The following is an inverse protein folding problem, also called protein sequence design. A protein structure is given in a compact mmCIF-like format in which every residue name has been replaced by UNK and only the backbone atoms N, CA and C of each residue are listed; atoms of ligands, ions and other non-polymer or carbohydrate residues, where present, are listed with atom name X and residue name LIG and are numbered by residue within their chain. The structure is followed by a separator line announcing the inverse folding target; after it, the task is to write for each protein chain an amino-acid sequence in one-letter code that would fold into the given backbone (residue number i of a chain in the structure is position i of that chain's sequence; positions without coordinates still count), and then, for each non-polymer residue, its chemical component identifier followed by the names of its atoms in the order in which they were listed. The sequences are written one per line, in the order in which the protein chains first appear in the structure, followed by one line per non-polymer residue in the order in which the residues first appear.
data_IF_075775333970
#
_entry.id   IF_075775333970
#
_cell.length_a   1.000
_cell.length_b   1.000
_cell.length_c   1.000
_cell.angle_alpha   90.00
_cell.angle_beta   90.00
_cell.angle_gamma   90.00
#
_symmetry.space_group_name_H-M   'P 1'
#
loop_
_entity.id
_entity.type
_entity.pdbx_description
1 polymer ?
#
# COMPACT_ATOMS: atom_id res chain seq x y z
N UNK A 1 -16.04 4.37 -0.96
CA UNK A 1 -15.64 3.30 -1.17
C UNK A 1 -14.64 3.60 -1.56
N UNK A 2 -13.54 4.45 -1.18
CA UNK A 2 -11.99 4.40 -1.38
C UNK A 2 -11.08 4.31 -0.54
N UNK A 3 -10.39 3.81 -0.35
CA UNK A 3 -9.23 3.53 0.87
C UNK A 3 -8.25 3.49 0.21
N UNK A 4 -7.02 3.97 1.04
CA UNK A 4 -5.76 4.61 0.33
C UNK A 4 -4.44 4.29 1.09
N UNK A 5 -3.99 3.01 1.19
CA UNK A 5 -2.65 2.90 1.72
C UNK A 5 -1.57 2.78 0.90
N UNK A 6 -1.15 4.24 1.86
CA UNK A 6 0.41 4.60 1.05
C UNK A 6 1.15 4.11 1.41
N UNK A 7 2.46 3.36 0.43
CA UNK A 7 3.95 3.00 0.44
C UNK A 7 4.53 2.42 -0.13
N UNK A 8 5.69 2.57 -0.49
CA UNK A 8 6.95 1.96 -1.27
C UNK A 8 6.93 0.91 -1.33
N UNK A 9 7.67 -0.29 -2.49
CA UNK A 9 7.93 -1.42 -2.21
C UNK A 9 8.84 -1.81 -3.87
N UNK A 10 9.33 -2.41 -4.12
CA UNK A 10 10.09 -3.37 -4.73
C UNK A 10 8.73 -4.42 -5.81
N UNK A 11 8.30 -3.98 -6.23
CA UNK A 11 6.95 -4.37 -6.95
C UNK A 11 7.32 -5.99 -7.49
N UNK A 12 7.18 -7.16 -6.70
CA UNK A 12 7.10 -8.65 -7.11
C UNK A 12 5.80 -8.77 -7.23
N UNK A 13 5.95 -9.69 -9.05
CA UNK A 13 4.76 -10.35 -9.67
C UNK A 13 3.87 -11.34 -8.69
N UNK A 14 4.52 -11.88 -7.75
CA UNK A 14 3.71 -13.01 -6.80
C UNK A 14 3.13 -11.72 -5.88
N UNK A 15 3.58 -10.71 -5.36
CA UNK A 15 3.02 -9.99 -4.57
C UNK A 15 1.62 -9.53 -5.15
N UNK A 16 1.62 -8.64 -6.69
CA UNK A 16 0.37 -8.16 -7.75
C UNK A 16 -0.30 -9.30 -7.96
N UNK A 17 -0.09 -10.58 -7.53
CA UNK A 17 -1.08 -11.63 -7.96
C UNK A 17 -1.73 -12.02 -6.77
N UNK A 18 -1.10 -12.02 -5.40
CA UNK A 18 -1.72 -12.18 -3.94
C UNK A 18 -2.76 -10.57 -3.71
N UNK A 19 -2.22 -9.71 -3.99
CA UNK A 19 -2.82 -8.42 -3.79
C UNK A 19 -4.34 -8.84 -4.90
N UNK A 20 -4.28 -8.96 -5.68
CA UNK A 20 -5.63 -9.62 -6.62
C UNK A 20 -6.68 -10.57 -5.84
N UNK A 21 -6.08 -11.74 -4.86
CA UNK A 21 -7.07 -12.21 -4.66
C UNK A 21 -7.74 -11.57 -3.49
N UNK A 22 -6.82 -10.22 -2.35
CA UNK A 22 -7.66 -9.37 -1.96
C UNK A 22 -8.57 -8.08 -2.40
N UNK A 23 -8.79 -8.59 -3.91
CA UNK A 23 -9.89 -7.19 -4.62
C UNK A 23 -8.75 -6.10 -4.27
N UNK A 24 -7.76 -6.08 -4.19
CA UNK A 24 -6.92 -4.73 -3.76
C UNK A 24 -6.13 -4.22 -5.10
N UNK A 25 -7.09 -2.74 -5.39
CA UNK A 25 -6.83 -1.45 -6.39
C UNK A 25 -5.87 -0.96 -6.53
N UNK A 26 -4.44 -0.79 -7.14
CA UNK A 26 -3.47 -0.01 -7.45
C UNK A 26 -4.06 1.66 -7.43
N UNK A 27 -4.03 2.52 -6.67
CA UNK A 27 -4.47 4.05 -6.48
C UNK A 27 -2.95 5.07 -7.27
N UNK A 28 -1.80 4.59 -7.01
CA UNK A 28 -0.74 4.60 -7.14
C UNK A 28 0.03 3.53 -7.03
N UNK A 29 1.20 3.77 -8.48
CA UNK A 29 2.16 2.31 -8.56
C UNK A 29 3.92 2.91 -8.89
N UNK A 30 4.06 4.20 -7.55
CA UNK A 30 5.21 4.45 -8.48
C UNK A 30 5.67 5.47 -9.20
N UNK A 31 5.24 6.46 -9.13
CA UNK A 31 4.73 7.52 -10.08
C UNK A 31 5.04 8.67 -9.96
N UNK A 32 5.40 10.10 -10.75
CA UNK A 32 6.08 10.90 -10.27
C UNK A 32 5.62 11.80 -9.24
N UNK A 33 6.48 12.34 -7.94
CA UNK A 33 5.94 12.97 -6.88
C UNK A 33 6.97 14.09 -6.71
N UNK A 34 6.52 14.75 -5.73
CA UNK A 34 7.24 15.78 -5.21
C UNK A 34 7.25 15.33 -3.44
N UNK A 35 8.30 15.67 -2.76
CA UNK A 35 8.19 15.69 -1.23
C UNK A 35 7.78 17.38 -0.83
N UNK A 36 6.94 17.60 -0.91
CA UNK A 36 6.48 19.20 -0.49
C UNK A 36 6.64 19.90 0.76
N UNK A 37 6.62 18.78 2.05
CA UNK A 37 6.99 18.98 3.20
C UNK A 37 7.55 17.81 3.79
N UNK A 38 8.56 18.03 4.23
CA UNK A 38 9.23 16.32 5.06
C UNK A 38 10.49 15.52 4.18
N UNK A 39 9.66 14.79 4.56
CA UNK A 39 10.91 13.48 3.84
C UNK A 39 10.43 12.61 3.50
N UNK A 40 10.57 12.06 1.68
CA UNK A 40 9.90 10.70 0.99
C UNK A 40 10.68 9.95 0.86
N UNK A 41 10.52 8.40 0.65
CA UNK A 41 10.92 7.64 0.17
C UNK A 41 11.17 7.38 -1.52
N UNK A 42 12.18 6.76 -1.91
CA UNK A 42 11.92 7.27 -3.63
C UNK A 42 11.28 6.36 -4.69
N UNK A 43 10.24 5.98 -3.66
CA UNK A 43 9.13 5.58 -4.43
C UNK A 43 7.89 5.19 -4.05
N UNK A 44 6.57 5.54 -3.89
CA UNK A 44 5.08 5.87 -3.30
C UNK A 44 3.98 4.91 -3.95
N UNK A 45 3.57 3.49 -3.18
CA UNK A 45 2.57 3.12 -3.99
C UNK A 45 1.35 2.93 -3.00
N UNK A 46 0.18 3.27 -3.71
CA UNK A 46 -0.98 3.38 -3.05
C UNK A 46 -1.93 2.45 -3.31
N UNK A 47 -2.50 1.66 -2.31
CA UNK A 47 -3.51 0.49 -2.52
C UNK A 47 -5.03 0.60 -1.49
N UNK A 48 -6.14 0.27 -2.74
CA UNK A 48 -7.52 0.57 -1.97
C UNK A 48 -7.63 -1.10 -1.91
N UNK A 49 -8.33 -1.25 -0.37
CA UNK A 49 -9.04 -2.49 -0.05
C UNK A 49 -10.69 -2.34 0.19
N UNK A 50 -11.27 -3.19 -0.20
CA UNK A 50 -12.49 -2.79 0.50
C UNK A 50 -12.82 -2.57 1.74
N UNK A 51 -12.38 -2.90 2.77
CA UNK A 51 -12.16 -2.17 4.30
C UNK A 51 -10.88 -2.74 4.69
N UNK A 52 -10.36 -1.88 6.56
CA UNK A 52 -9.24 -2.02 7.09
C UNK A 52 -8.73 -3.39 7.37
N UNK A 53 -9.88 -4.29 7.91
CA UNK A 53 -9.24 -5.58 8.45
C UNK A 53 -9.23 -6.20 7.19
N UNK A 54 -9.50 -6.38 6.21
CA UNK A 54 -8.96 -7.07 4.55
C UNK A 54 -7.54 -6.53 4.44
N UNK A 55 -7.45 -5.14 4.77
CA UNK A 55 -6.13 -4.58 4.39
C UNK A 55 -5.13 -5.56 5.42
N UNK A 56 -5.29 -5.30 6.69
CA UNK A 56 -4.60 -6.33 7.83
C UNK A 56 -4.31 -7.76 7.70
N UNK A 57 -5.26 -8.44 7.21
CA UNK A 57 -5.30 -9.96 7.12
C UNK A 57 -4.46 -10.00 5.45
N UNK A 58 -4.39 -9.17 4.49
CA UNK A 58 -3.76 -9.49 3.88
C UNK A 58 -2.15 -8.98 4.16
N UNK A 59 -1.67 -8.23 4.77
CA UNK A 59 -0.64 -7.72 4.98
C UNK A 59 -0.10 -8.75 6.08
N UNK A 60 -0.58 -9.37 7.11
CA UNK A 60 -0.77 -10.47 7.96
C UNK A 60 -0.66 -12.00 7.07
N UNK A 61 -0.93 -12.03 6.10
CA UNK A 61 -0.82 -13.31 5.81
C UNK A 61 0.15 -13.82 5.73
N UNK A 62 0.21 -14.88 5.81
CA UNK A 62 1.78 -15.87 5.62
C UNK A 62 2.63 -15.97 4.23
N UNK A 63 1.16 -15.93 2.37
CA UNK A 63 1.92 -15.73 1.69
C UNK A 63 2.40 -14.30 1.26
N UNK A 64 1.95 -13.61 2.53
CA UNK A 64 2.53 -11.92 1.84
C UNK A 64 3.98 -11.89 2.46
N UNK A 65 4.10 -12.93 3.41
CA UNK A 65 5.15 -12.86 3.96
C UNK A 65 6.71 -13.44 2.95
N UNK A 66 5.91 -14.83 2.54
CA UNK A 66 6.59 -15.67 1.37
C UNK A 66 6.67 -14.71 0.10
N UNK A 67 5.91 -13.77 -0.19
CA UNK A 67 5.82 -12.36 -1.47
C UNK A 67 6.37 -11.29 -1.31
N UNK A 68 6.93 -11.20 0.27
CA UNK A 68 7.89 -10.00 0.46
C UNK A 68 9.37 -10.74 0.93
N UNK A 69 9.89 -11.66 0.90
CA UNK A 69 11.03 -12.38 1.45
C UNK A 69 11.82 -11.65 -0.07
N UNK A 70 12.19 -11.43 -1.24
CA UNK A 70 13.20 -11.21 -1.71
C UNK A 70 13.38 -9.19 -2.01
N UNK A 71 12.24 -8.69 -0.43
CA UNK A 71 12.97 -7.44 -0.28
C UNK A 71 13.05 -7.64 0.94
N UNK A 72 13.92 -8.86 1.93
CA UNK A 72 14.13 -8.51 3.59
C UNK A 72 15.80 -8.07 3.05
N UNK A 73 15.93 -7.40 3.69
CA UNK A 73 17.57 -6.56 4.02
C UNK A 73 18.01 -6.12 2.32
N UNK A 74 16.94 -5.97 1.85
CA UNK A 74 17.51 -4.70 0.44
C UNK A 74 17.10 -3.22 0.08
N UNK A 75 16.07 -3.25 0.62
CA UNK A 75 14.88 -1.82 0.97
C UNK A 75 14.48 -1.54 2.38
N UNK A 76 14.44 -0.02 2.74
CA UNK A 76 14.23 0.58 3.59
C UNK A 76 12.35 1.04 3.19
N UNK A 77 11.55 0.03 4.14
CA UNK A 77 9.82 0.55 3.64
C UNK A 77 9.73 0.40 4.86
N UNK A 78 8.52 1.63 4.91
CA UNK A 78 7.49 1.32 5.64
C UNK A 78 6.22 1.34 5.46
N UNK A 79 5.60 0.60 5.84
CA UNK A 79 4.23 0.14 5.61
C UNK A 79 3.21 0.73 6.52
N UNK A 80 2.09 0.97 6.01
CA UNK A 80 1.36 1.65 7.06
C UNK A 80 -0.03 1.17 6.06
N UNK A 81 -1.31 0.41 7.10
CA UNK A 81 -2.40 0.20 6.92
C UNK A 81 -3.39 1.37 7.31
N UNK A 82 -3.99 2.07 7.22
CA UNK A 82 -5.22 3.67 7.50
C UNK A 82 -6.18 3.01 7.13
N UNK A 83 -7.47 3.77 8.30
CA UNK A 83 -8.80 3.43 7.83
C UNK A 83 -8.99 4.80 7.42
N UNK A 84 -9.64 4.37 6.31
CA UNK A 84 -10.32 5.33 5.28
C UNK A 84 -11.20 6.49 5.50
N UNK A 85 -11.31 7.69 5.78
CA UNK A 85 -12.16 8.99 6.20
C UNK A 85 -13.53 8.81 4.52
N UNK A 86 -14.61 8.41 5.15
CA UNK A 86 -16.41 8.72 4.65
C UNK A 86 -16.86 9.99 5.25
N UNK A 87 -16.47 10.77 5.81
CA UNK A 87 -17.54 12.30 6.47
C UNK A 87 -16.83 13.08 5.19
N UNK A 88 -17.98 14.34 5.76
CA UNK A 88 -17.87 15.48 4.75
C UNK A 88 -16.48 16.11 4.80
N UNK A 89 -16.35 16.18 3.02
CA UNK A 89 -15.15 16.96 3.42
C UNK A 89 -15.05 18.31 3.42
N UNK A 90 -13.91 19.16 3.96
CA UNK A 90 -14.43 20.15 4.34
C UNK A 90 -14.99 21.31 3.25
N UNK A 91 -15.98 21.73 3.47
CA UNK A 91 -15.92 22.92 2.69
C UNK A 91 -15.51 24.20 2.62
N UNK A 92 -15.29 24.99 1.63
CA UNK A 92 -14.34 26.33 1.94
C UNK A 92 -15.05 26.84 2.91
#
# INVERSE_FOLDING_TARGET
MRRTTCRTGIGSSALAALLRTYHAKFLVRGGTFEAVEGKARDRNIVIEFKDYETALACYRSPEYTKASAPRAGAVDIDIIVIEGYEGPQPTD
#
